data_IF_539190227298
#
_entry.id   IF_539190227298
#
_cell.length_a   1.000
_cell.length_b   1.000
_cell.length_c   1.000
_cell.angle_alpha   90.00
_cell.angle_beta   90.00
_cell.angle_gamma   90.00
#
_symmetry.space_group_name_H-M   'P 1'
#
loop_
_entity.id
_entity.type
_entity.pdbx_description
1 polymer ?
#
# COMPACT_ATOMS: atom_id res chain seq x y z
N UNK A 1 -9.45 55.47 -67.20
CA UNK A 1 -8.95 56.02 -65.76
C UNK A 1 -8.25 54.66 -65.09
N UNK A 2 -7.36 54.08 -65.25
CA UNK A 2 -6.51 53.26 -64.23
C UNK A 2 -6.90 53.50 -62.59
N UNK A 3 -7.57 52.26 -62.20
CA UNK A 3 -7.75 52.11 -60.90
C UNK A 3 -6.37 51.80 -60.34
N UNK A 4 -5.35 52.37 -60.28
CA UNK A 4 -4.25 51.71 -59.20
C UNK A 4 -4.01 52.67 -57.94
N UNK A 5 -3.64 51.86 -57.00
CA UNK A 5 -2.60 52.44 -55.78
C UNK A 5 -4.08 52.47 -54.62
N UNK A 6 -5.24 51.60 -54.16
CA UNK A 6 -5.42 51.56 -52.88
C UNK A 6 -4.62 50.36 -52.13
N UNK A 7 -3.72 50.55 -51.54
CA UNK A 7 -3.35 49.14 -50.97
C UNK A 7 -4.33 48.63 -50.34
N UNK A 8 -4.26 47.12 -49.98
CA UNK A 8 -5.12 46.49 -49.53
C UNK A 8 -5.02 46.50 -47.69
N UNK A 9 -5.07 47.40 -46.99
CA UNK A 9 -4.97 47.89 -46.03
C UNK A 9 -5.87 46.78 -45.30
N UNK A 10 -5.21 45.51 -44.76
CA UNK A 10 -6.41 44.93 -43.66
C UNK A 10 -6.01 45.25 -42.52
N UNK A 11 -6.71 45.81 -41.11
CA UNK A 11 -6.91 45.51 -40.00
C UNK A 11 -6.50 44.40 -39.53
N UNK A 12 -5.13 43.67 -39.36
CA UNK A 12 -4.83 42.07 -38.80
C UNK A 12 -5.81 41.94 -37.75
N UNK A 13 -5.34 42.99 -36.73
CA UNK A 13 -6.32 42.94 -35.63
C UNK A 13 -7.37 42.87 -35.15
N UNK A 14 -8.36 42.61 -36.12
CA UNK A 14 -9.69 42.91 -36.01
C UNK A 14 -10.08 42.15 -36.84
N UNK A 15 -9.49 41.45 -37.69
CA UNK A 15 -9.78 40.31 -38.32
C UNK A 15 -10.07 38.86 -37.59
N UNK A 16 -8.49 38.95 -37.15
CA UNK A 16 -8.27 37.60 -36.10
C UNK A 16 -9.01 37.87 -34.50
N UNK A 17 -9.50 38.76 -34.03
CA UNK A 17 -10.19 39.15 -32.79
C UNK A 17 -11.50 38.15 -32.86
N UNK A 18 -12.42 37.77 -33.95
CA UNK A 18 -13.17 37.45 -34.09
C UNK A 18 -13.38 35.47 -33.94
N UNK A 19 -11.94 35.33 -34.94
CA UNK A 19 -11.60 33.85 -35.10
C UNK A 19 -11.04 33.78 -33.37
N UNK A 20 -10.38 34.58 -32.50
CA UNK A 20 -9.61 34.10 -30.96
C UNK A 20 -10.86 33.79 -30.35
N UNK A 21 -11.56 34.61 -30.73
CA UNK A 21 -12.99 34.85 -29.42
C UNK A 21 -13.56 33.59 -29.74
N UNK A 22 -13.79 33.01 -30.93
CA UNK A 22 -14.36 32.15 -31.46
C UNK A 22 -13.84 30.41 -30.88
N UNK A 23 -12.23 30.46 -31.51
CA UNK A 23 -11.30 29.86 -30.46
C UNK A 23 -11.45 29.41 -29.13
N UNK A 24 -11.90 30.95 -28.61
CA UNK A 24 -11.73 30.73 -26.85
C UNK A 24 -12.98 30.01 -26.64
N UNK A 25 -14.33 30.45 -27.25
CA UNK A 25 -15.47 29.48 -26.68
C UNK A 25 -15.37 28.04 -27.02
N UNK A 26 -14.49 27.43 -27.96
CA UNK A 26 -14.14 26.23 -28.23
C UNK A 26 -13.32 25.73 -26.97
N UNK A 27 -12.39 26.33 -26.50
CA UNK A 27 -11.60 26.17 -25.63
C UNK A 27 -12.04 25.83 -24.72
N UNK A 28 -13.36 27.03 -24.21
CA UNK A 28 -13.85 26.59 -22.67
C UNK A 28 -15.03 25.26 -22.59
N UNK A 29 -15.38 25.15 -24.19
CA UNK A 29 -16.70 23.99 -24.30
C UNK A 29 -15.59 22.76 -24.07
N UNK A 30 -14.01 22.88 -24.70
CA UNK A 30 -13.23 21.42 -24.34
C UNK A 30 -13.06 21.24 -22.76
N UNK A 31 -12.70 22.44 -22.02
CA UNK A 31 -12.78 22.05 -20.38
C UNK A 31 -14.35 21.84 -19.81
N UNK A 32 -15.69 21.76 -20.65
CA UNK A 32 -16.98 21.44 -20.17
C UNK A 32 -16.87 19.96 -19.97
N UNK A 33 -16.70 19.48 -21.33
CA UNK A 33 -16.15 17.81 -21.81
C UNK A 33 -15.27 17.43 -20.76
N UNK A 34 -14.05 18.12 -20.21
CA UNK A 34 -13.11 17.56 -19.30
C UNK A 34 -13.74 17.28 -17.80
N UNK A 35 -14.82 18.33 -17.60
CA UNK A 35 -15.47 18.06 -16.38
C UNK A 35 -16.43 16.86 -16.90
N UNK A 36 -17.19 17.07 -17.43
CA UNK A 36 -18.21 15.68 -17.71
C UNK A 36 -17.21 14.42 -17.89
N UNK A 37 -15.87 13.90 -17.97
CA UNK A 37 -15.51 13.16 -18.31
C UNK A 37 -15.06 12.72 -16.57
N UNK A 38 -14.53 13.68 -16.35
CA UNK A 38 -14.59 13.41 -14.80
C UNK A 38 -15.82 13.02 -13.17
N UNK A 39 -16.56 14.19 -13.95
CA UNK A 39 -17.96 14.18 -12.67
C UNK A 39 -19.20 13.38 -12.96
N UNK A 40 -19.13 13.36 -14.15
CA UNK A 40 -20.40 12.88 -14.65
C UNK A 40 -20.49 10.94 -14.63
N UNK A 41 -19.63 10.24 -14.17
CA UNK A 41 -19.40 8.56 -14.44
C UNK A 41 -20.87 7.81 -14.46
N UNK A 42 -21.50 8.18 -13.58
CA UNK A 42 -22.84 7.33 -14.16
C UNK A 42 -23.65 7.73 -15.24
N UNK A 43 -23.94 8.91 -15.41
CA UNK A 43 -24.49 9.35 -17.05
C UNK A 43 -23.89 8.78 -18.19
N UNK A 44 -22.55 9.02 -18.18
CA UNK A 44 -21.51 8.34 -19.07
C UNK A 44 -21.90 6.69 -19.19
N UNK A 45 -22.41 6.07 -18.17
CA UNK A 45 -22.52 4.43 -17.97
C UNK A 45 -21.21 4.25 -17.76
N UNK A 46 -20.14 4.36 -16.79
CA UNK A 46 -19.52 4.13 -16.21
C UNK A 46 -19.55 3.87 -15.03
N UNK A 47 -19.20 2.40 -15.06
CA UNK A 47 -19.37 1.62 -13.81
C UNK A 47 -18.88 2.07 -12.28
N UNK A 48 -19.43 2.13 -11.45
CA UNK A 48 -18.48 2.85 -10.25
C UNK A 48 -17.86 1.97 -9.27
N UNK A 49 -16.38 2.14 -9.52
CA UNK A 49 -15.16 1.03 -8.29
C UNK A 49 -16.17 0.17 -7.44
N UNK A 50 -16.16 -0.69 -7.12
CA UNK A 50 -16.43 -1.08 -5.77
C UNK A 50 -15.26 -0.57 -4.52
N UNK A 51 -15.92 0.29 -4.17
CA UNK A 51 -14.75 0.65 -2.64
C UNK A 51 -14.86 -0.15 -1.57
N UNK A 52 -14.21 -0.64 -1.02
CA UNK A 52 -13.82 -1.92 0.34
C UNK A 52 -14.01 -0.78 1.64
N UNK A 53 -14.34 -1.48 2.62
CA UNK A 53 -14.30 -1.18 3.79
C UNK A 53 -15.24 -0.41 5.11
N UNK A 54 -15.17 0.23 6.06
CA UNK A 54 -16.23 0.82 7.02
C UNK A 54 -17.08 2.13 6.08
N UNK A 55 -16.23 2.94 5.08
CA UNK A 55 -16.39 3.92 4.29
C UNK A 55 -17.09 4.19 3.09
N UNK A 56 -17.26 2.99 2.42
CA UNK A 56 -16.89 2.53 0.74
C UNK A 56 -18.65 3.01 0.71
N UNK A 57 -19.86 2.94 1.30
CA UNK A 57 -21.17 3.88 0.95
C UNK A 57 -20.65 5.02 1.10
N UNK A 58 -20.36 5.64 2.42
CA UNK A 58 -20.39 7.19 2.30
C UNK A 58 -19.27 7.59 1.12
N UNK A 59 -17.99 7.65 0.97
CA UNK A 59 -17.08 7.54 -0.61
C UNK A 59 -18.31 7.54 -1.91
N UNK A 60 -18.80 6.72 -1.92
CA UNK A 60 -19.73 5.95 -3.18
C UNK A 60 -21.42 7.75 -2.87
N UNK A 61 -21.70 7.08 -2.14
CA UNK A 61 -22.56 8.89 -1.93
C UNK A 61 -22.35 10.49 -1.82
N UNK A 62 -21.03 10.78 -1.79
CA UNK A 62 -20.30 10.95 -1.98
C UNK A 62 -20.10 11.70 -2.94
N UNK A 63 -19.39 10.94 -4.19
CA UNK A 63 -19.25 11.10 -5.48
C UNK A 63 -20.53 11.13 -6.18
N UNK A 64 -21.74 10.23 -6.07
CA UNK A 64 -22.76 10.98 -6.94
C UNK A 64 -23.48 12.35 -6.24
N UNK A 65 -23.05 12.82 -5.49
CA UNK A 65 -23.48 14.63 -4.63
C UNK A 65 -22.22 15.02 -5.79
N UNK A 66 -21.41 14.86 -5.78
CA UNK A 66 -20.45 15.82 -6.84
C UNK A 66 -21.28 15.79 -7.97
N UNK A 67 -21.47 14.33 -8.41
CA UNK A 67 -22.39 13.87 -9.91
C UNK A 67 -23.24 15.22 -10.01
N UNK A 68 -24.21 14.88 -9.18
CA UNK A 68 -25.50 15.83 -8.95
C UNK A 68 -25.16 17.34 -9.45
N UNK A 69 -24.18 17.42 -8.88
CA UNK A 69 -23.99 19.12 -8.28
C UNK A 69 -23.46 19.43 -9.86
N UNK A 70 -22.53 18.74 -10.62
CA UNK A 70 -21.94 19.09 -11.79
C UNK A 70 -22.91 19.21 -12.29
N UNK A 71 -23.46 18.00 -12.73
CA UNK A 71 -25.15 17.86 -13.58
C UNK A 71 -25.58 19.08 -13.72
N UNK A 72 -26.26 19.16 -12.43
CA UNK A 72 -27.27 21.43 -12.17
C UNK A 72 -26.48 22.09 -12.57
N UNK A 73 -25.00 22.31 -12.69
CA UNK A 73 -23.80 23.27 -13.19
C UNK A 73 -24.20 22.87 -14.55
N UNK A 74 -23.97 21.81 -14.96
CA UNK A 74 -24.11 21.81 -16.71
C UNK A 74 -24.96 22.25 -17.32
N UNK A 75 -26.50 21.83 -16.90
CA UNK A 75 -27.89 22.10 -17.14
C UNK A 75 -28.13 23.80 -16.95
N UNK A 76 -27.62 24.53 -16.26
CA UNK A 76 -27.48 26.06 -16.64
C UNK A 76 -26.71 26.58 -17.65
N UNK A 77 -25.86 25.69 -17.62
CA UNK A 77 -25.12 26.27 -19.14
C UNK A 77 -25.74 25.79 -20.17
N UNK A 78 -26.41 24.47 -20.22
CA UNK A 78 -27.13 24.39 -21.94
C UNK A 78 -28.39 25.02 -22.18
N UNK A 79 -28.62 25.34 -20.88
CA UNK A 79 -30.11 26.06 -21.17
C UNK A 79 -30.00 27.51 -20.83
N UNK A 80 -28.97 28.41 -21.81
CA UNK A 80 -28.94 29.70 -21.84
C UNK A 80 -29.67 30.01 -22.98
N UNK A 81 -30.20 31.44 -23.14
CA UNK A 81 -31.20 32.02 -24.11
C UNK A 81 -30.61 32.25 -25.30
N UNK A 82 -29.25 31.81 -25.77
CA UNK A 82 -28.32 32.51 -26.94
C UNK A 82 -27.27 31.77 -27.26
N UNK A 83 -26.53 31.49 -28.37
CA UNK A 83 -26.10 30.76 -29.37
C UNK A 83 -24.68 30.89 -28.06
N UNK A 84 -23.95 29.70 -27.92
CA UNK A 84 -22.73 29.92 -26.95
C UNK A 84 -21.50 29.80 -27.63
N UNK A 85 -21.58 29.75 -29.41
CA UNK A 85 -20.83 30.15 -29.92
C UNK A 85 -20.97 31.32 -30.44
N UNK A 86 -22.06 32.36 -30.36
CA UNK A 86 -21.98 33.28 -30.97
C UNK A 86 -21.33 34.53 -30.05
N UNK A 87 -19.65 34.64 -31.00
CA UNK A 87 -18.82 35.70 -30.31
C UNK A 87 -19.57 37.02 -29.62
N UNK A 88 -20.43 37.24 -30.59
CA UNK A 88 -21.40 38.65 -29.97
C UNK A 88 -22.04 38.60 -28.58
N UNK A 89 -22.14 37.53 -28.33
CA UNK A 89 -23.12 37.45 -26.91
C UNK A 89 -21.77 37.68 -25.65
N UNK A 90 -21.88 38.47 -25.34
CA UNK A 90 -21.28 39.06 -23.95
C UNK A 90 -21.42 38.41 -23.23
N UNK A 91 -22.33 37.47 -22.92
CA UNK A 91 -22.91 36.81 -21.64
C UNK A 91 -21.96 35.55 -21.26
N UNK A 92 -21.69 34.95 -22.24
CA UNK A 92 -20.70 33.83 -22.01
C UNK A 92 -19.68 34.03 -21.08
N UNK A 93 -19.12 35.07 -21.02
CA UNK A 93 -17.83 35.17 -20.02
C UNK A 93 -17.84 34.86 -18.90
N UNK A 94 -19.08 35.82 -18.30
CA UNK A 94 -19.94 35.70 -17.17
C UNK A 94 -20.50 33.99 -16.65
N UNK A 95 -20.93 33.50 -17.49
CA UNK A 95 -21.95 32.34 -17.51
C UNK A 95 -20.78 31.02 -17.39
N UNK A 96 -19.63 30.95 -18.00
CA UNK A 96 -18.88 30.07 -18.30
C UNK A 96 -17.72 30.61 -17.01
N UNK A 97 -17.45 31.51 -16.67
CA UNK A 97 -16.90 32.22 -15.33
C UNK A 97 -17.34 31.85 -14.48
N UNK A 98 -18.92 31.18 -13.77
CA UNK A 98 -19.07 31.23 -13.00
C UNK A 98 -19.14 29.66 -12.83
N UNK A 99 -19.76 28.56 -14.41
CA UNK A 99 -19.30 27.89 -14.27
C UNK A 99 -18.13 26.76 -14.04
N UNK A 100 -16.77 27.18 -14.36
CA UNK A 100 -15.33 27.48 -14.02
C UNK A 100 -14.91 27.67 -12.63
N UNK A 101 -15.44 28.49 -11.92
CA UNK A 101 -15.43 28.38 -10.44
C UNK A 101 -15.85 26.98 -10.01
N UNK A 102 -17.37 26.84 -9.92
CA UNK A 102 -17.92 25.99 -9.41
C UNK A 102 -17.18 24.90 -9.56
N UNK A 103 -16.72 24.07 -11.08
CA UNK A 103 -15.72 23.05 -11.34
C UNK A 103 -14.95 22.84 -10.64
N UNK A 104 -13.86 24.46 -10.26
CA UNK A 104 -12.63 23.94 -9.33
C UNK A 104 -13.24 23.95 -8.18
N UNK A 105 -14.01 23.90 -7.54
CA UNK A 105 -15.14 23.93 -5.98
C UNK A 105 -15.03 22.28 -6.53
N UNK A 106 -16.21 21.62 -6.90
CA UNK A 106 -16.09 20.32 -7.18
C UNK A 106 -14.54 19.48 -7.68
N UNK A 107 -13.45 19.77 -7.63
CA UNK A 107 -12.15 19.28 -8.23
C UNK A 107 -12.08 19.54 -6.81
N UNK A 108 -11.90 20.23 -5.47
CA UNK A 108 -11.79 20.60 -4.50
C UNK A 108 -12.59 19.46 -3.29
N UNK A 109 -13.98 19.04 -3.49
CA UNK A 109 -14.89 18.69 -3.25
C UNK A 109 -14.26 17.13 -3.36
N UNK A 110 -13.81 16.89 -4.65
CA UNK A 110 -13.80 15.16 -4.92
C UNK A 110 -11.93 14.94 -4.41
N UNK A 111 -11.30 15.99 -4.40
CA UNK A 111 -9.73 15.69 -3.12
C UNK A 111 -10.04 15.70 -2.02
N UNK A 112 -10.77 16.41 -1.44
CA UNK A 112 -11.97 15.71 0.02
C UNK A 112 -12.19 14.33 -0.03
N UNK A 113 -12.63 13.79 -0.83
CA UNK A 113 -13.50 12.65 -1.12
C UNK A 113 -12.03 11.44 -0.92
N UNK A 114 -11.25 11.71 -1.81
CA UNK A 114 -9.89 11.30 -2.17
C UNK A 114 -9.05 11.05 -0.25
N UNK A 115 -9.02 11.91 0.35
CA UNK A 115 -8.61 12.02 1.45
C UNK A 115 -9.18 11.25 2.41
N UNK A 116 -10.36 11.78 3.01
CA UNK A 116 -11.50 10.80 3.63
C UNK A 116 -11.43 9.22 2.91
N UNK A 117 -11.16 8.77 1.73
CA UNK A 117 -11.01 7.22 2.07
C UNK A 117 -9.99 6.67 2.46
N UNK A 118 -8.46 7.08 2.51
CA UNK A 118 -7.00 6.91 2.45
C UNK A 118 -7.05 6.65 4.41
N UNK A 119 -7.98 8.10 4.75
CA UNK A 119 -8.22 8.17 6.44
C UNK A 119 -8.99 7.14 6.83
N UNK A 120 -9.90 6.09 6.17
CA UNK A 120 -10.46 4.78 6.15
C UNK A 120 -9.66 3.80 6.65
N UNK A 121 -8.43 3.77 6.31
CA UNK A 121 -7.46 2.20 5.58
C UNK A 121 -6.89 2.30 6.73
N UNK A 122 -6.93 1.08 7.01
CA UNK A 122 -5.22 0.21 7.95
C UNK A 122 -4.95 -0.59 7.78
N UNK A 123 -4.99 -0.97 6.26
CA UNK A 123 -3.79 -2.32 5.65
C UNK A 123 -3.06 -1.72 4.35
N UNK A 124 -2.01 -1.77 4.00
CA UNK A 124 -1.28 -1.26 2.70
C UNK A 124 -2.48 -2.21 1.38
N UNK A 125 -3.03 -3.34 1.43
CA UNK A 125 -3.73 -3.94 0.64
C UNK A 125 -5.18 -2.56 0.64
N UNK A 126 -5.77 -2.36 1.00
CA UNK A 126 -6.59 -1.39 1.13
C UNK A 126 -6.72 0.10 0.74
N UNK A 127 -5.47 0.16 1.01
CA UNK A 127 -4.53 1.74 0.45
C UNK A 127 -4.69 1.39 -0.83
N UNK A 128 -3.94 0.15 -1.23
CA UNK A 128 -3.12 0.05 -2.92
C UNK A 128 -4.88 -0.06 -3.61
N UNK A 129 -5.82 -0.66 -2.77
CA UNK A 129 -6.78 -1.14 -3.61
C UNK A 129 -8.10 0.62 -3.66
N UNK A 130 -7.82 0.94 -3.17
CA UNK A 130 -8.81 2.16 -2.92
C UNK A 130 -8.00 3.47 -3.94
N UNK A 131 -6.45 3.63 -3.91
CA UNK A 131 -5.93 4.44 -5.04
C UNK A 131 -6.75 4.35 -6.25
N UNK A 132 -6.01 2.70 -6.65
CA UNK A 132 -6.94 1.75 -7.60
C UNK A 132 -7.92 2.37 -8.61
N UNK A 133 -8.81 2.21 -7.62
CA UNK A 133 -10.49 3.18 -7.52
C UNK A 133 -10.14 4.24 -8.13
N UNK A 134 -9.23 4.94 -7.30
CA UNK A 134 -9.50 6.54 -7.62
C UNK A 134 -8.63 6.96 -9.00
N UNK A 135 -7.95 6.08 -9.22
CA UNK A 135 -6.66 5.98 -10.19
C UNK A 135 -7.61 5.75 -11.85
N UNK A 136 -8.64 5.01 -11.55
CA UNK A 136 -9.27 4.57 -12.82
C UNK A 136 -10.44 6.08 -13.08
N UNK A 137 -10.95 6.53 -12.07
CA UNK A 137 -11.80 7.59 -12.20
C UNK A 137 -10.91 9.15 -12.20
N UNK A 138 -9.58 9.05 -12.06
CA UNK A 138 -9.00 10.64 -12.74
C UNK A 138 -9.44 10.23 -13.54
N UNK A 139 -9.46 11.48 -14.55
CA UNK A 139 -9.10 11.75 -15.60
C UNK A 139 -8.83 13.52 -15.49
N UNK A 140 -8.94 14.12 -15.03
CA UNK A 140 -8.25 15.34 -15.00
C UNK A 140 -6.83 15.61 -14.27
N UNK A 141 -6.21 16.40 -14.93
CA UNK A 141 -5.09 16.90 -14.51
C UNK A 141 -4.85 16.79 -13.01
N UNK A 142 -5.04 17.75 -12.01
CA UNK A 142 -5.23 18.36 -11.06
C UNK A 142 -5.82 16.89 -10.16
N UNK A 143 -7.27 16.29 -10.98
CA UNK A 143 -7.08 14.93 -9.99
C UNK A 143 -6.03 14.12 -9.82
N UNK A 144 -5.94 13.61 -11.17
CA UNK A 144 -4.42 12.66 -11.43
C UNK A 144 -3.46 13.03 -10.42
N UNK A 145 -2.87 14.36 -10.88
CA UNK A 145 -1.63 14.74 -9.59
C UNK A 145 -2.29 14.86 -8.29
N UNK A 146 -3.19 14.84 -7.88
CA UNK A 146 -3.46 14.20 -6.44
C UNK A 146 -3.43 12.75 -6.32
N UNK A 147 -3.67 11.87 -6.63
CA UNK A 147 -3.65 11.05 -6.93
C UNK A 147 -2.43 10.26 -6.70
N UNK A 148 -1.31 10.37 -7.78
CA UNK A 148 -0.23 10.29 -7.52
C UNK A 148 0.73 10.96 -6.11
N UNK A 149 -0.19 11.48 -5.88
CA UNK A 149 0.51 12.13 -4.72
C UNK A 149 -0.15 11.60 -3.41
N UNK A 150 -1.21 11.08 -3.27
CA UNK A 150 -1.38 9.86 -2.63
C UNK A 150 -0.85 8.64 -2.65
N UNK A 151 -0.48 8.17 -3.79
CA UNK A 151 0.54 6.87 -3.90
C UNK A 151 2.06 7.35 -3.21
N UNK A 152 2.35 8.66 -3.43
CA UNK A 152 3.88 9.38 -2.41
C UNK A 152 3.59 8.94 -1.08
N UNK A 153 2.55 9.12 -0.74
CA UNK A 153 2.18 9.76 0.82
C UNK A 153 1.84 7.93 1.18
N UNK A 154 1.62 6.72 0.34
CA UNK A 154 1.07 5.59 0.80
C UNK A 154 2.60 4.97 0.87
N UNK A 155 3.90 4.81 -0.09
CA UNK A 155 5.43 5.17 -0.06
C UNK A 155 6.17 5.10 1.08
N UNK A 156 5.24 6.28 1.65
CA UNK A 156 6.23 6.82 2.71
C UNK A 156 5.64 6.46 4.23
N UNK A 157 4.21 6.03 3.93
CA UNK A 157 3.59 5.45 5.02
C UNK A 157 3.88 4.49 5.47
N UNK A 158 4.21 3.41 4.20
CA UNK A 158 5.24 1.80 4.65
C UNK A 158 6.59 2.07 5.01
N UNK A 159 7.48 2.89 4.33
CA UNK A 159 8.60 3.71 4.95
C UNK A 159 8.51 3.19 5.77
N UNK A 160 7.62 4.17 6.98
CA UNK A 160 7.49 4.68 8.23
C UNK A 160 7.00 3.44 9.21
N UNK A 161 6.46 2.84 8.31
CA UNK A 161 6.19 1.16 9.22
C UNK A 161 7.38 0.24 9.02
N UNK A 162 7.69 0.08 8.25
CA UNK A 162 9.11 -0.29 8.02
C UNK A 162 9.98 -0.29 8.68
N UNK A 163 10.19 1.38 9.50
CA UNK A 163 11.80 1.96 10.11
C UNK A 163 11.10 1.86 11.64
N UNK A 164 9.75 1.87 12.19
CA UNK A 164 9.43 2.09 12.94
C UNK A 164 8.88 1.05 13.96
N UNK A 165 7.47 -0.14 12.94
CA UNK A 165 7.11 -0.99 14.01
C UNK A 165 8.18 -2.45 13.25
N UNK A 166 8.44 -2.83 12.24
CA UNK A 166 8.92 -3.53 11.61
C UNK A 166 10.58 -4.20 12.33
N UNK A 167 11.44 -3.20 12.03
CA UNK A 167 12.86 -2.81 12.75
C UNK A 167 12.54 -3.05 14.25
N UNK A 168 11.90 -2.33 15.15
CA UNK A 168 11.61 -2.65 16.53
C UNK A 168 10.95 -3.83 16.95
N UNK A 169 10.31 -5.01 16.11
CA UNK A 169 9.59 -6.20 16.04
C UNK A 169 11.14 -6.84 15.93
N UNK A 170 11.74 -6.77 14.98
CA UNK A 170 12.68 -7.57 14.66
C UNK A 170 14.08 -7.70 15.55
N UNK A 171 14.13 -6.49 16.66
CA UNK A 171 14.96 -5.87 17.75
C UNK A 171 14.47 -7.08 19.01
N UNK A 172 13.39 -6.67 18.85
CA UNK A 172 12.58 -7.66 19.67
C UNK A 172 13.67 -9.21 19.81
N UNK A 173 12.65 -9.35 18.07
CA UNK A 173 13.47 -11.10 18.47
C UNK A 173 15.03 -11.39 18.87
N UNK A 174 15.55 -10.05 18.11
CA UNK A 174 16.78 -10.38 18.22
C UNK A 174 17.43 -10.31 19.86
N UNK A 175 16.52 -9.60 20.78
CA UNK A 175 17.03 -9.23 22.18
C UNK A 175 16.68 -10.21 22.87
N UNK A 176 15.45 -10.62 23.03
CA UNK A 176 14.65 -11.57 23.30
C UNK A 176 13.79 -12.29 22.73
N UNK A 177 14.80 -13.72 22.52
CA UNK A 177 14.30 -15.24 22.35
C UNK A 177 12.63 -15.64 22.70
N UNK A 178 12.27 -14.98 23.91
CA UNK A 178 11.55 -15.49 24.80
C UNK A 178 10.22 -14.53 24.35
N UNK A 179 9.40 -16.17 24.22
CA UNK A 179 7.73 -15.96 24.27
C UNK A 179 6.47 -14.92 23.85
N UNK A 180 5.86 -15.26 23.15
CA UNK A 180 5.00 -16.40 22.93
C UNK A 180 5.62 -17.81 21.89
N UNK A 181 6.71 -18.24 21.74
CA UNK A 181 6.96 -19.28 21.41
C UNK A 181 5.91 -20.54 21.69
N UNK A 182 4.96 -20.65 20.78
CA UNK A 182 3.71 -21.39 21.15
C UNK A 182 4.34 -22.66 21.67
N UNK A 183 3.54 -22.77 22.45
CA UNK A 183 4.48 -24.05 23.72
C UNK A 183 4.93 -25.19 22.97
N UNK A 184 6.32 -25.19 23.14
CA UNK A 184 6.95 -26.36 22.13
C UNK A 184 8.26 -26.06 21.17
N UNK A 185 7.85 -24.55 20.83
CA UNK A 185 9.09 -24.34 19.52
C UNK A 185 10.37 -23.95 20.65
N UNK A 186 11.19 -24.38 19.61
CA UNK A 186 12.65 -24.68 19.59
C UNK A 186 13.31 -23.19 20.18
N UNK A 187 14.76 -23.27 20.41
CA UNK A 187 15.12 -21.81 20.71
C UNK A 187 15.78 -20.84 19.75
N UNK A 188 16.67 -22.06 18.86
CA UNK A 188 16.83 -21.06 17.94
C UNK A 188 16.20 -21.28 15.77
N UNK A 189 15.27 -22.30 16.18
CA UNK A 189 14.78 -21.97 15.57
C UNK A 189 13.17 -21.38 15.19
N UNK A 190 12.90 -21.62 16.77
CA UNK A 190 11.76 -20.60 16.46
C UNK A 190 11.79 -18.93 16.28
N UNK A 191 13.65 -18.84 17.22
CA UNK A 191 13.28 -17.21 16.26
C UNK A 191 13.63 -17.17 14.62
N UNK A 192 14.70 -18.17 13.96
CA UNK A 192 14.25 -17.82 12.67
C UNK A 192 12.97 -17.79 12.10
N UNK A 193 12.39 -18.70 12.64
CA UNK A 193 10.73 -18.85 11.92
C UNK A 193 10.14 -17.54 12.52
N UNK A 194 9.89 -16.91 13.36
CA UNK A 194 9.81 -15.55 14.05
C UNK A 194 10.02 -14.64 13.26
N UNK A 195 11.26 -14.43 12.78
CA UNK A 195 12.07 -13.78 11.48
C UNK A 195 11.51 -13.74 10.15
N UNK A 196 11.42 -15.13 9.54
CA UNK A 196 10.61 -15.22 8.42
C UNK A 196 9.27 -15.17 8.14
N UNK A 197 8.68 -15.33 9.71
CA UNK A 197 7.07 -14.97 9.47
C UNK A 197 7.10 -13.16 8.73
N UNK A 198 8.02 -12.61 9.55
CA UNK A 198 8.06 -11.18 9.59
C UNK A 198 8.07 -10.95 8.46
N UNK A 199 9.18 -11.64 7.45
CA UNK A 199 10.21 -11.16 6.52
C UNK A 199 8.87 -11.60 5.17
N UNK A 200 8.28 -12.41 5.33
CA UNK A 200 6.98 -13.07 4.35
C UNK A 200 5.90 -11.57 4.49
N UNK A 201 5.45 -11.36 5.21
CA UNK A 201 4.87 -10.35 6.23
C UNK A 201 5.00 -8.75 5.23
N UNK A 202 6.39 -8.47 5.61
CA UNK A 202 6.65 -7.45 4.66
C UNK A 202 7.25 -7.58 2.83
N UNK A 203 7.41 -8.60 2.67
CA UNK A 203 7.68 -9.24 1.34
C UNK A 203 5.78 -8.98 0.16
N UNK A 204 4.66 -9.39 1.26
CA UNK A 204 3.28 -9.57 0.82
C UNK A 204 3.24 -7.97 0.54
N UNK A 205 3.67 -7.34 1.46
CA UNK A 205 2.43 -6.00 1.49
C UNK A 205 3.49 -4.95 0.26
N UNK A 206 5.44 -5.25 -0.13
CA UNK A 206 5.58 -4.80 -1.63
C UNK A 206 5.51 -5.32 -2.36
N UNK A 207 4.68 -6.72 -2.74
CA UNK A 207 4.42 -7.12 -3.96
C UNK A 207 3.12 -6.17 -4.01
N UNK A 208 2.44 -5.41 -2.95
CA UNK A 208 1.11 -4.81 -3.28
C UNK A 208 1.32 -3.77 -4.06
N UNK A 209 2.29 -2.96 -3.25
CA UNK A 209 2.78 -1.79 -3.51
C UNK A 209 3.53 -1.91 -5.52
N UNK A 210 4.21 -3.02 -5.31
CA UNK A 210 4.98 -2.99 -6.86
C UNK A 210 3.55 -3.26 -8.00
N UNK A 211 2.18 -3.59 -7.50
CA UNK A 211 1.74 -3.51 -8.49
C UNK A 211 0.87 -1.98 -8.77
N UNK A 212 1.47 -1.43 -8.28
CA UNK A 212 1.25 0.37 -8.80
C UNK A 212 2.32 0.55 -9.51
N UNK A 213 2.29 -0.10 -10.96
CA UNK A 213 3.28 0.32 -11.97
C UNK A 213 2.78 1.09 -13.04
N UNK A 214 1.70 1.95 -12.50
CA UNK A 214 0.66 2.76 -13.58
C UNK A 214 1.21 4.53 -12.71
N UNK A 215 1.12 4.07 -11.59
CA UNK A 215 2.13 5.55 -11.17
C UNK A 215 3.41 6.14 -11.49
N UNK A 216 3.59 7.26 -11.97
CA UNK A 216 4.85 7.90 -12.29
C UNK A 216 5.85 7.77 -11.54
N UNK A 217 7.07 7.03 -11.88
CA UNK A 217 8.47 6.41 -10.84
C UNK A 217 8.52 8.42 -10.17
N UNK A 218 8.61 7.54 -8.31
CA UNK A 218 9.11 9.10 -7.47
C UNK A 218 10.10 8.53 -6.51
N UNK A 219 10.88 9.48 -6.33
CA UNK A 219 11.76 8.81 -5.33
C UNK A 219 11.53 8.56 -4.26
N UNK A 220 10.29 8.36 -3.73
CA UNK A 220 9.89 7.77 -2.20
C UNK A 220 9.64 6.38 -2.96
N UNK A 221 9.07 5.99 -3.98
CA UNK A 221 9.13 4.16 -4.23
C UNK A 221 10.54 3.81 -4.26
N UNK A 222 11.72 4.57 -4.81
CA UNK A 222 13.45 4.08 -4.50
C UNK A 222 13.40 4.18 -3.30
N UNK A 223 13.29 4.86 -2.58
CA UNK A 223 13.43 5.15 -1.14
C UNK A 223 12.94 3.90 -0.64
N UNK A 224 11.64 3.67 -0.29
CA UNK A 224 10.71 2.50 0.05
C UNK A 224 11.52 1.22 -0.37
N UNK A 225 11.79 0.87 -1.77
CA UNK A 225 12.60 -0.13 -2.23
C UNK A 225 13.94 -0.57 -1.36
N UNK A 226 14.43 0.48 -1.04
CA UNK A 226 15.88 0.64 -0.69
C UNK A 226 15.96 0.22 1.13
N UNK A 227 15.01 0.97 1.70
CA UNK A 227 14.55 0.29 3.04
C UNK A 227 14.45 -0.88 3.60
N UNK A 228 13.32 -1.68 2.35
CA UNK A 228 12.74 -2.46 2.22
C UNK A 228 13.86 -3.88 2.22
N UNK A 229 14.79 -3.71 1.12
CA UNK A 229 16.05 -4.70 0.55
C UNK A 229 16.99 -4.59 1.74
N UNK A 230 17.38 -3.68 2.29
CA UNK A 230 18.63 -3.47 3.37
C UNK A 230 17.78 -4.18 4.77
N UNK A 231 16.68 -3.74 4.91
CA UNK A 231 15.88 -4.47 6.48
C UNK A 231 15.99 -6.13 5.86
N UNK A 232 15.48 -6.27 5.13
CA UNK A 232 15.18 -7.77 4.28
C UNK A 232 16.13 -8.25 4.69
N UNK A 233 17.77 -8.27 3.88
CA UNK A 233 19.09 -8.52 4.32
C UNK A 233 19.71 -8.58 5.19
N UNK A 234 19.40 -7.62 6.20
CA UNK A 234 19.63 -8.11 7.35
C UNK A 234 19.02 -9.31 8.41
N UNK A 235 17.47 -9.34 7.99
CA UNK A 235 16.77 -10.82 8.71
C UNK A 235 17.67 -11.96 8.16
N UNK A 236 17.47 -12.22 6.48
CA UNK A 236 18.16 -13.51 6.04
C UNK A 236 19.54 -13.10 6.78
N UNK A 237 20.28 -12.49 6.84
CA UNK A 237 21.57 -12.27 7.48
C UNK A 237 21.88 -12.94 9.06
N UNK A 238 20.36 -12.29 9.77
CA UNK A 238 20.14 -12.76 11.08
C UNK A 238 20.27 -14.05 11.22
N UNK A 239 19.01 -14.96 9.99
CA UNK A 239 18.66 -16.53 10.24
C UNK A 239 19.83 -16.98 9.71
N UNK A 240 20.52 -16.42 8.83
CA UNK A 240 21.86 -17.60 8.41
C UNK A 240 23.03 -17.28 9.83
N UNK A 241 23.01 -16.35 11.12
CA UNK A 241 23.58 -16.22 11.88
C UNK A 241 23.25 -17.19 12.84
N UNK A 242 21.87 -17.13 13.28
CA UNK A 242 20.97 -18.14 13.73
C UNK A 242 21.05 -19.72 13.76
N UNK A 243 21.37 -19.78 12.64
CA UNK A 243 21.54 -21.47 12.44
C UNK A 243 22.77 -21.79 12.19
N UNK A 244 23.88 -20.54 12.37
CA UNK A 244 25.65 -20.97 12.21
C UNK A 244 26.10 -21.53 13.76
N UNK A 245 25.10 -20.49 15.24
CA UNK A 245 25.37 -20.53 16.40
C UNK A 245 24.79 -22.29 16.50
N UNK A 246 23.37 -22.05 16.30
CA UNK A 246 22.82 -23.41 16.53
C UNK A 246 23.67 -24.64 16.04
N UNK A 247 24.18 -24.87 15.12
CA UNK A 247 25.38 -26.10 14.18
C UNK A 247 26.50 -25.66 15.17
N UNK A 248 26.95 -24.71 15.70
CA UNK A 248 28.01 -24.44 16.49
C UNK A 248 27.77 -25.33 18.13
N UNK A 249 26.70 -24.90 18.99
CA UNK A 249 26.37 -25.62 19.74
C UNK A 249 26.39 -27.36 19.59
N UNK A 250 25.25 -27.68 18.25
CA UNK A 250 24.97 -29.31 17.87
C UNK A 250 26.87 -29.53 17.99
N UNK A 251 27.73 -29.39 17.23
CA UNK A 251 28.91 -29.42 17.21
C UNK A 251 29.87 -29.81 18.53
N UNK A 252 29.21 -28.88 19.62
CA UNK A 252 29.83 -28.88 20.83
C UNK A 252 29.47 -29.60 21.70
N UNK A 253 27.86 -30.30 21.90
CA UNK A 253 27.11 -31.72 21.76
C UNK A 253 27.87 -32.72 21.68
N UNK A 254 28.58 -33.03 20.39
CA UNK A 254 28.89 -34.29 19.90
C UNK A 254 30.02 -34.40 20.22
N UNK A 255 31.26 -33.64 20.42
CA UNK A 255 32.02 -33.45 20.80
C UNK A 255 32.32 -34.24 22.62
N UNK A 256 31.20 -34.08 23.40
CA UNK A 256 30.58 -34.43 24.35
C UNK A 256 30.28 -35.96 24.39
N UNK A 257 30.35 -36.58 23.56
CA UNK A 257 29.56 -38.00 23.04
C UNK A 257 28.47 -38.16 23.42
N UNK A 258 27.69 -37.85 22.94
CA UNK A 258 26.19 -37.43 22.33
C UNK A 258 25.84 -39.80 22.52
N UNK A 259 26.78 -40.37 22.07
CA UNK A 259 26.75 -41.69 22.18
C UNK A 259 26.43 -41.99 23.42
N UNK A 260 26.99 -41.58 24.55
CA UNK A 260 27.22 -41.71 25.83
C UNK A 260 25.51 -41.55 26.43
N UNK A 261 24.89 -40.49 26.43
CA UNK A 261 23.98 -39.85 26.81
C UNK A 261 22.88 -40.84 26.23
N UNK A 262 22.78 -41.28 24.89
CA UNK A 262 21.44 -41.92 24.30
C UNK A 262 21.86 -44.01 25.35
N UNK A 263 23.08 -44.30 26.23
CA UNK A 263 23.43 -45.32 26.98
C UNK A 263 22.50 -44.93 27.89
N UNK A 264 22.36 -44.29 28.81
CA UNK A 264 21.55 -44.08 29.95
C UNK A 264 20.46 -44.68 29.86
N UNK A 265 19.73 -45.43 30.97
CA UNK A 265 18.38 -46.43 31.11
C UNK A 265 17.38 -45.31 30.88
N UNK A 266 16.18 -45.67 30.31
CA UNK A 266 15.70 -44.88 29.53
C UNK A 266 14.33 -44.41 30.76
N UNK A 267 14.17 -45.55 31.46
CA UNK A 267 13.56 -45.53 32.31
C UNK A 267 13.77 -45.29 33.74
N UNK A 268 13.56 -44.69 34.90
CA UNK A 268 14.31 -44.24 36.17
C UNK A 268 12.99 -44.58 37.16
N UNK A 269 13.11 -44.77 38.45
CA UNK A 269 12.61 -44.02 39.48
C UNK A 269 13.10 -42.84 40.48
N UNK A 270 12.11 -42.13 40.65
CA UNK A 270 12.54 -41.08 41.58
C UNK A 270 13.18 -41.15 42.36
N UNK A 271 13.42 -42.26 43.44
CA UNK A 271 13.92 -42.87 44.58
C UNK A 271 15.49 -43.10 44.27
N UNK A 272 16.66 -43.43 43.33
CA UNK A 272 17.05 -44.03 43.32
C UNK A 272 17.89 -43.03 43.79
N UNK A 273 17.86 -41.80 43.49
CA UNK A 273 19.03 -40.83 43.29
C UNK A 273 19.50 -40.15 44.83
N UNK A 274 18.78 -40.69 46.11
CA UNK A 274 18.61 -40.05 47.22
C UNK A 274 18.40 -41.45 47.98
N UNK A 275 19.15 -42.19 48.74
CA UNK A 275 19.11 -43.34 49.65
C UNK A 275 18.56 -42.87 50.52
N UNK A 276 16.71 -43.42 50.92
CA UNK A 276 16.19 -43.07 52.38
C UNK A 276 15.45 -41.92 52.20
N UNK A 277 14.05 -42.60 51.27
CA UNK A 277 12.69 -42.55 51.78
C UNK A 277 11.93 -43.06 50.84
N UNK A 278 11.38 -44.32 51.03
CA UNK A 278 10.05 -44.44 50.83
C UNK A 278 9.02 -43.77 50.40
N UNK A 279 8.96 -42.99 50.20
CA UNK A 279 7.54 -42.14 49.86
C UNK A 279 6.45 -42.54 49.05
N UNK A 280 5.39 -42.89 49.28
CA UNK A 280 4.25 -43.28 48.51
C UNK A 280 3.70 -42.70 47.05
N UNK A 281 4.68 -43.13 45.83
CA UNK A 281 4.76 -42.02 44.58
C UNK A 281 5.64 -42.93 43.94
N UNK A 282 5.02 -44.16 43.60
CA UNK A 282 5.95 -45.09 42.52
C UNK A 282 5.90 -44.87 40.98
N UNK A 283 6.00 -44.18 40.43
CA UNK A 283 5.20 -43.81 39.04
C UNK A 283 6.99 -44.07 38.48
N UNK A 284 7.31 -44.52 37.19
CA UNK A 284 8.23 -44.18 36.23
C UNK A 284 8.34 -43.20 35.50
N UNK A 285 9.13 -42.68 35.77
CA UNK A 285 9.70 -41.30 34.68
C UNK A 285 10.88 -41.62 33.28
N UNK A 286 10.23 -41.19 32.49
CA UNK A 286 11.32 -41.10 31.67
C UNK A 286 12.31 -40.13 31.18
N UNK A 287 13.31 -40.87 31.73
CA UNK A 287 15.13 -40.27 32.00
C UNK A 287 15.56 -40.21 30.59
N UNK A 288 14.95 -39.53 29.53
CA UNK A 288 15.12 -39.42 28.46
C UNK A 288 16.20 -38.06 28.36
N UNK A 289 17.12 -37.75 27.61
CA UNK A 289 18.07 -36.57 28.00
C UNK A 289 17.17 -35.00 27.31
N UNK A 290 17.09 -34.34 28.19
CA UNK A 290 16.10 -33.15 27.38
C UNK A 290 16.98 -32.50 26.49
N UNK A 291 18.28 -31.80 26.72
CA UNK A 291 18.97 -31.53 25.15
C UNK A 291 19.08 -32.55 24.27
N UNK A 292 18.33 -33.65 24.54
CA UNK A 292 18.59 -34.36 22.80
C UNK A 292 17.04 -34.11 22.52
N UNK A 293 15.87 -33.98 23.10
CA UNK A 293 14.17 -33.35 23.09
C UNK A 293 14.54 -32.03 22.30
N UNK A 294 15.26 -31.44 22.64
CA UNK A 294 15.10 -30.43 21.96
C UNK A 294 15.94 -29.93 20.65
N UNK A 295 16.94 -30.61 21.20
CA UNK A 295 17.92 -30.87 19.53
C UNK A 295 17.14 -31.55 18.12
N UNK A 296 16.69 -32.90 18.72
CA UNK A 296 15.08 -33.05 17.88
C UNK A 296 14.10 -32.00 17.32
N UNK A 297 13.84 -31.25 18.34
CA UNK A 297 12.88 -30.36 18.02
C UNK A 297 13.15 -29.36 16.87
N UNK A 298 14.59 -28.59 17.42
CA UNK A 298 15.63 -27.83 16.50
C UNK A 298 15.58 -28.43 14.70
N UNK A 299 16.22 -29.81 14.76
CA UNK A 299 16.23 -30.27 13.47
C UNK A 299 14.85 -30.23 12.87
N UNK A 300 13.94 -30.95 13.18
CA UNK A 300 12.68 -31.36 12.44
C UNK A 300 12.36 -29.32 12.20
N UNK A 301 12.62 -28.39 12.80
CA UNK A 301 11.64 -27.05 12.53
C UNK A 301 12.52 -26.73 11.52
N UNK A 302 14.17 -26.70 11.65
CA UNK A 302 15.25 -25.79 10.40
C UNK A 302 15.09 -26.87 9.18
N UNK A 303 14.80 -28.41 9.31
CA UNK A 303 14.59 -28.93 7.82
C UNK A 303 13.02 -28.12 7.24
N UNK A 304 12.40 -28.01 8.05
CA UNK A 304 11.14 -27.36 7.55
C UNK A 304 10.85 -25.99 6.80
N UNK A 305 12.28 -25.38 7.81
CA UNK A 305 12.90 -24.00 6.92
C UNK A 305 13.33 -24.21 5.96
N UNK A 306 14.26 -24.73 5.94
CA UNK A 306 14.68 -25.05 4.58
C UNK A 306 14.00 -25.65 3.15
N UNK A 307 12.85 -26.62 3.54
CA UNK A 307 12.51 -27.10 2.98
C UNK A 307 11.77 -26.12 2.40
N UNK A 308 11.34 -25.11 2.72
CA UNK A 308 9.81 -23.90 2.38
C UNK A 308 11.03 -23.20 1.74
N UNK A 309 12.36 -23.26 1.40
CA UNK A 309 13.10 -22.08 0.41
C UNK A 309 14.61 -21.78 1.38
N UNK A 310 15.42 -22.03 1.48
CA UNK A 310 16.41 -21.22 1.72
C UNK A 310 16.96 -20.49 0.35
#
# INVERSE_FOLDING_TARGET
>A
AKNSDRPWTFPEGSIFLQIDAFVQRCCDLLEVCEGQQQFACRSRGQPMPAFGGTKAAEISNSLFEIEDSFLKNLSRLQNVDYDILDVRAPKWSDHFGIFKNQMRDLEVMYMNVINSAFEGVGTVQSAVAVLDSFFLLAKRERVKAFVDKMGEKLYNLFTLEMNNNVKREFEHFRKQPSLPIIQGHPHYAGTALSVKGLMLRIQQQMEELNMLCYLEPCREQDQTRDVYNNLHGNMEAFVLQVFGEWVAELKGMDDMNLGKRLQVGLLTRPEDSTLMQRLKGGLLESNFDKEMLKMFQEVYYWEKIQGSGI
#
